data_IF_038008030434
#
_entry.id   IF_038008030434
#
_cell.length_a   1.000
_cell.length_b   1.000
_cell.length_c   1.000
_cell.angle_alpha   90.00
_cell.angle_beta   90.00
_cell.angle_gamma   90.00
#
_symmetry.space_group_name_H-M   'P 1'
#
loop_
_entity.id
_entity.type
_entity.pdbx_description
1 polymer ?
#
# COMPACT_ATOMS: atom_id res chain seq x y z
N UNK A 1 -7.52 10.40 -26.39
CA UNK A 1 -7.38 10.15 -25.39
C UNK A 1 -7.37 8.84 -24.71
N UNK A 2 -8.32 7.69 -24.45
CA UNK A 2 -8.31 6.61 -23.78
C UNK A 2 -7.24 5.72 -24.75
N UNK A 3 -6.69 5.89 -25.98
CA UNK A 3 -5.73 4.83 -26.25
C UNK A 3 -4.62 5.10 -25.83
N UNK A 4 -4.32 6.81 -25.97
CA UNK A 4 -2.80 7.48 -25.38
C UNK A 4 -3.08 6.76 -23.65
N UNK A 5 -3.80 7.00 -23.23
CA UNK A 5 -3.76 6.62 -21.84
C UNK A 5 -3.75 4.99 -21.36
N UNK A 6 -3.62 4.30 -22.72
CA UNK A 6 -3.91 2.86 -22.06
C UNK A 6 -2.04 2.30 -22.43
N UNK A 7 -1.53 2.84 -23.54
CA UNK A 7 -0.17 2.92 -23.94
C UNK A 7 0.70 3.25 -22.75
N UNK A 8 0.48 4.91 -22.49
CA UNK A 8 1.10 4.99 -20.87
C UNK A 8 0.78 4.16 -19.49
N UNK A 9 -0.16 3.37 -19.39
CA UNK A 9 -0.54 2.20 -18.19
C UNK A 9 0.08 0.85 -18.67
N UNK A 10 0.49 0.46 -20.17
CA UNK A 10 1.18 -0.32 -20.21
C UNK A 10 2.62 -0.53 -20.22
N UNK A 11 3.22 1.25 -20.51
CA UNK A 11 4.59 1.53 -20.06
C UNK A 11 4.97 1.31 -18.58
N UNK A 12 4.13 1.99 -17.65
CA UNK A 12 3.89 1.85 -16.31
C UNK A 12 3.91 0.35 -15.70
N UNK A 13 2.92 -0.24 -16.57
CA UNK A 13 3.08 -1.71 -15.72
C UNK A 13 4.03 -2.48 -15.92
N UNK A 14 4.82 -2.61 -17.11
CA UNK A 14 6.12 -2.80 -17.36
C UNK A 14 7.44 -2.50 -16.37
N UNK A 15 7.36 -1.15 -15.85
CA UNK A 15 8.16 -0.41 -14.93
C UNK A 15 7.79 -1.19 -13.59
N UNK A 16 7.47 -2.52 -13.20
CA UNK A 16 6.63 -2.49 -11.85
C UNK A 16 6.22 -1.70 -10.83
N UNK A 17 6.18 -0.27 -11.49
CA UNK A 17 4.77 0.41 -10.54
C UNK A 17 3.99 -0.02 -9.87
N UNK A 18 3.42 0.02 -8.79
CA UNK A 18 1.63 0.12 -8.17
C UNK A 18 1.13 1.66 -8.61
N UNK A 19 0.67 1.16 -9.52
CA UNK A 19 -0.40 2.42 -10.24
C UNK A 19 -1.49 3.14 -9.42
N UNK A 20 -1.87 3.87 -8.63
CA UNK A 20 -3.03 4.54 -8.06
C UNK A 20 -3.99 4.98 -9.25
N UNK A 21 -4.79 4.75 -9.02
CA UNK A 21 -6.57 5.31 -9.61
C UNK A 21 -6.45 6.59 -9.87
N UNK A 22 -5.92 7.24 -8.94
CA UNK A 22 -5.73 9.07 -8.82
C UNK A 22 -5.37 9.39 -9.85
N UNK A 23 -3.81 8.77 -10.07
CA UNK A 23 -2.88 9.10 -10.63
C UNK A 23 -3.24 8.47 -12.21
N UNK A 24 -4.12 7.45 -12.53
CA UNK A 24 -4.60 7.28 -13.73
C UNK A 24 -5.60 8.35 -14.31
N UNK A 25 -6.64 8.70 -13.54
CA UNK A 25 -7.47 9.91 -13.69
C UNK A 25 -6.82 11.51 -13.79
N UNK A 26 -5.83 11.75 -12.97
CA UNK A 26 -5.02 12.58 -13.30
C UNK A 26 -4.04 12.58 -15.00
N UNK A 27 -3.64 11.97 -15.12
CA UNK A 27 -2.96 11.62 -16.51
C UNK A 27 -4.36 11.73 -17.55
N UNK A 28 -5.21 11.25 -17.27
CA UNK A 28 -6.95 11.33 -18.20
C UNK A 28 -7.07 12.52 -18.63
N UNK A 29 -7.17 13.55 -17.40
CA UNK A 29 -6.98 15.11 -17.50
C UNK A 29 -6.17 15.20 -18.30
N UNK A 30 -5.00 15.55 -17.74
CA UNK A 30 -3.39 15.69 -18.93
C UNK A 30 -3.73 15.59 -20.13
N UNK A 31 -4.06 14.31 -20.54
CA UNK A 31 -4.46 13.84 -22.36
C UNK A 31 -5.40 14.70 -22.52
N UNK A 32 -6.45 14.54 -22.08
CA UNK A 32 -7.79 15.58 -22.84
C UNK A 32 -7.28 16.68 -22.73
N UNK A 33 -6.84 17.94 -22.01
CA UNK A 33 -6.48 19.25 -22.23
C UNK A 33 -5.45 19.41 -22.91
N UNK A 34 -4.28 18.52 -23.25
CA UNK A 34 -3.28 19.09 -24.26
C UNK A 34 -3.75 18.71 -25.44
N UNK A 35 -4.71 17.49 -26.17
CA UNK A 35 -5.43 17.09 -27.14
C UNK A 35 -6.25 18.17 -27.35
N UNK A 36 -7.09 18.60 -27.04
CA UNK A 36 -8.46 19.91 -26.75
C UNK A 36 -7.25 21.34 -27.09
N UNK A 37 -6.00 21.45 -26.84
CA UNK A 37 -5.26 22.93 -26.90
C UNK A 37 -4.41 22.56 -28.25
N UNK A 38 -4.38 21.33 -28.61
CA UNK A 38 -3.63 21.65 -30.07
C UNK A 38 -4.66 21.24 -31.40
N UNK A 39 -5.64 21.21 -31.07
CA UNK A 39 -7.11 21.01 -32.32
C UNK A 39 -7.13 22.49 -32.41
N UNK A 40 -7.38 23.37 -33.89
CA UNK A 40 -7.46 24.13 -34.09
C UNK A 40 -9.12 24.37 -34.42
N UNK A 41 -9.30 25.61 -33.82
CA UNK A 41 -10.96 25.90 -33.29
C UNK A 41 -12.23 25.52 -34.50
N UNK A 42 -12.46 24.24 -34.45
CA UNK A 42 -13.63 24.28 -35.47
C UNK A 42 -15.07 24.47 -34.79
N UNK A 43 -15.90 25.24 -35.93
CA UNK A 43 -16.80 26.13 -35.47
C UNK A 43 -18.26 24.75 -35.32
N UNK A 44 -18.20 24.31 -34.23
CA UNK A 44 -19.24 23.81 -33.82
C UNK A 44 -19.23 23.47 -32.13
N UNK A 45 -20.04 24.47 -31.42
CA UNK A 45 -20.03 24.37 -29.79
C UNK A 45 -20.86 22.77 -29.29
N UNK A 46 -19.59 22.31 -28.52
CA UNK A 46 -20.44 21.34 -27.49
C UNK A 46 -18.83 21.12 -26.45
N UNK A 47 -18.49 22.71 -25.89
CA UNK A 47 -17.36 22.26 -24.70
C UNK A 47 -17.53 21.22 -23.99
N UNK A 48 -17.98 20.39 -24.10
CA UNK A 48 -17.37 18.92 -22.68
C UNK A 48 -16.50 19.14 -22.32
N UNK A 49 -16.43 19.53 -21.38
CA UNK A 49 -15.24 19.65 -20.30
C UNK A 49 -15.72 17.72 -19.85
N UNK A 50 -14.29 16.85 -20.08
CA UNK A 50 -14.22 15.87 -19.84
C UNK A 50 -13.68 15.84 -18.00
N UNK A 51 -14.67 15.15 -17.64
CA UNK A 51 -14.11 14.85 -16.20
C UNK A 51 -13.91 13.64 -15.96
N UNK A 52 -12.91 13.21 -15.33
CA UNK A 52 -12.19 11.88 -15.00
C UNK A 52 -13.31 11.39 -13.71
N UNK A 53 -14.26 11.01 -13.63
CA UNK A 53 -14.88 10.65 -12.68
C UNK A 53 -14.80 9.24 -11.92
N UNK A 54 -15.30 8.57 -11.16
CA UNK A 54 -15.04 7.39 -10.66
C UNK A 54 -16.30 6.64 -11.26
N UNK A 55 -17.67 6.86 -12.02
CA UNK A 55 -17.93 6.10 -12.94
C UNK A 55 -17.21 5.54 -14.54
N UNK A 56 -16.80 6.90 -14.64
CA UNK A 56 -15.90 6.76 -15.86
C UNK A 56 -14.58 5.63 -15.66
N UNK A 57 -14.22 6.09 -14.68
CA UNK A 57 -12.67 5.23 -14.39
C UNK A 57 -13.15 3.77 -14.11
N UNK A 58 -14.02 3.58 -13.61
CA UNK A 58 -14.53 1.92 -13.42
C UNK A 58 -14.79 1.67 -15.13
N UNK A 59 -15.55 2.25 -15.49
CA UNK A 59 -16.04 1.58 -16.79
C UNK A 59 -14.99 1.93 -18.08
N UNK A 60 -13.65 2.62 -17.99
CA UNK A 60 -12.46 2.34 -18.37
C UNK A 60 -11.74 1.26 -18.22
N UNK A 61 -11.50 1.18 -16.79
CA UNK A 61 -11.22 -0.10 -16.43
C UNK A 61 -11.89 -1.60 -16.41
N UNK A 62 -12.88 -1.47 -16.68
CA UNK A 62 -13.60 -2.87 -17.59
C UNK A 62 -13.28 -2.68 -19.04
N UNK A 63 -13.82 -1.21 -19.67
CA UNK A 63 -13.47 -1.86 -21.19
C UNK A 63 -12.24 -2.22 -21.62
N UNK A 64 -10.94 -1.90 -20.67
CA UNK A 64 -9.08 -1.94 -21.00
C UNK A 64 -8.76 -3.40 -20.21
N UNK A 65 -9.42 -4.24 -19.66
CA UNK A 65 -9.65 -5.68 -18.78
C UNK A 65 -8.60 -4.88 -18.27
N UNK A 66 -8.36 -3.98 -17.07
CA UNK A 66 -7.22 -3.82 -15.94
C UNK A 66 -7.79 -3.98 -14.69
N UNK A 67 -8.01 -5.38 -14.86
CA UNK A 67 -8.47 -5.77 -13.17
C UNK A 67 -7.71 -5.62 -12.17
N UNK A 68 -6.60 -5.49 -12.59
CA UNK A 68 -5.12 -5.77 -11.65
C UNK A 68 -4.76 -4.29 -10.92
N UNK A 69 -5.29 -3.15 -11.68
CA UNK A 69 -5.31 -1.52 -10.33
C UNK A 69 -6.11 -1.58 -9.78
N UNK A 70 -5.26 -1.98 -8.50
CA UNK A 70 -5.78 -1.80 -7.19
C UNK A 70 -6.22 -0.59 -6.87
N UNK A 71 -7.56 -0.35 -6.53
CA UNK A 71 -7.90 1.24 -6.08
C UNK A 71 -7.35 1.25 -4.81
N UNK A 72 -6.43 2.00 -4.17
CA UNK A 72 -6.16 2.37 -2.85
C UNK A 72 -6.83 3.28 -2.53
N UNK A 73 -8.31 2.74 -2.11
CA UNK A 73 -9.59 3.61 -1.80
C UNK A 73 -9.59 4.59 -0.66
N UNK A 74 -8.75 3.49 -0.01
CA UNK A 74 -9.10 3.94 1.90
C UNK A 74 -8.07 5.43 2.01
N UNK A 75 -7.03 5.52 1.32
CA UNK A 75 -6.29 7.08 0.91
C UNK A 75 -7.40 7.83 0.93
N UNK A 76 -8.16 7.86 -0.18
CA UNK A 76 -9.07 8.75 -0.59
C UNK A 76 -10.01 9.26 0.65
N UNK A 77 -10.15 8.07 1.67
CA UNK A 77 -11.23 8.44 2.54
C UNK A 77 -10.75 8.35 3.61
N UNK A 78 -9.13 8.90 3.71
CA UNK A 78 -9.04 9.00 5.28
C UNK A 78 -8.70 10.86 5.98
N UNK A 79 -8.78 10.86 6.69
CA UNK A 79 -8.77 12.18 7.69
C UNK A 79 -7.46 12.47 7.82
N UNK A 80 -7.13 13.70 6.97
CA UNK A 80 -5.89 14.16 6.79
C UNK A 80 -5.67 15.24 8.00
N UNK A 81 -6.72 15.60 8.37
CA UNK A 81 -6.86 16.38 9.45
C UNK A 81 -6.66 16.18 11.38
N UNK A 82 -7.61 14.76 11.20
CA UNK A 82 -6.71 14.12 12.22
C UNK A 82 -5.52 13.48 12.19
N UNK A 83 -4.44 12.98 11.24
CA UNK A 83 -3.57 12.83 10.53
C UNK A 83 -2.32 14.09 11.01
N UNK A 84 -2.94 14.56 10.59
CA UNK A 84 -1.64 15.95 11.16
C UNK A 84 -2.11 16.73 12.36
N UNK A 85 -2.78 16.72 13.20
CA UNK A 85 -3.56 16.49 14.18
C UNK A 85 -2.58 15.90 15.23
N UNK A 86 -2.50 14.34 15.12
CA UNK A 86 -1.99 13.31 15.69
C UNK A 86 -0.63 13.52 15.67
N UNK A 87 0.51 13.49 14.32
CA UNK A 87 1.76 13.76 13.89
C UNK A 87 2.35 14.66 14.90
N UNK A 88 1.71 15.48 15.04
CA UNK A 88 1.94 16.67 15.99
C UNK A 88 2.12 16.24 17.47
N UNK A 89 0.72 15.78 18.11
CA UNK A 89 0.51 15.05 19.25
C UNK A 89 1.89 13.55 19.48
N UNK A 90 1.87 13.10 19.02
CA UNK A 90 3.01 11.75 18.71
C UNK A 90 4.61 12.87 18.87
N UNK A 91 5.06 13.33 17.86
CA UNK A 91 5.99 14.44 18.04
C UNK A 91 6.18 15.13 19.69
N UNK A 92 5.14 15.39 20.30
CA UNK A 92 5.36 16.15 21.71
C UNK A 92 5.78 14.81 22.46
N UNK A 93 5.09 13.43 22.39
CA UNK A 93 5.24 12.66 23.41
C UNK A 93 6.42 11.96 23.34
N UNK A 94 7.50 11.78 21.94
CA UNK A 94 8.40 11.69 21.92
C UNK A 94 9.41 12.65 22.47
N UNK A 95 9.68 13.94 22.49
CA UNK A 95 10.16 14.72 23.08
C UNK A 95 10.62 14.85 25.00
N UNK A 96 9.06 14.34 25.43
CA UNK A 96 8.39 14.40 26.78
C UNK A 96 9.30 13.50 27.52
N UNK A 97 8.89 12.50 26.82
CA UNK A 97 9.67 10.80 27.33
C UNK A 97 11.33 10.79 26.74
N UNK A 98 11.44 11.74 25.76
CA UNK A 98 13.10 11.41 25.53
C UNK A 98 13.18 10.32 24.72
N UNK A 99 11.95 9.61 23.80
CA UNK A 99 12.00 8.47 23.52
C UNK A 99 13.09 8.35 22.29
N UNK A 100 14.27 7.58 21.98
CA UNK A 100 15.00 7.47 20.98
C UNK A 100 14.01 6.68 19.73
N UNK A 101 14.77 6.95 18.38
CA UNK A 101 13.69 5.98 17.46
C UNK A 101 14.01 4.05 17.46
N UNK A 102 15.18 3.72 17.73
CA UNK A 102 14.84 2.51 18.27
C UNK A 102 13.95 2.00 19.30
N UNK A 103 13.50 3.11 20.11
CA UNK A 103 12.56 2.78 20.75
C UNK A 103 10.88 2.70 20.58
N UNK A 104 10.83 2.72 19.18
CA UNK A 104 9.40 3.22 18.65
C UNK A 104 9.21 2.48 18.02
N UNK A 105 8.29 1.62 18.42
CA UNK A 105 7.88 0.22 17.57
C UNK A 105 6.33 0.63 16.86
N UNK A 106 6.20 0.49 15.34
CA UNK A 106 4.88 0.10 14.94
C UNK A 106 4.30 -1.12 15.08
N UNK A 107 3.01 -1.10 15.87
CA UNK A 107 2.26 -2.43 15.43
C UNK A 107 1.27 -2.11 14.81
N UNK A 108 0.54 -3.58 14.05
CA UNK A 108 -0.52 -3.35 13.12
C UNK A 108 -1.98 -3.47 13.78
N UNK A 109 -2.06 -4.22 15.04
CA UNK A 109 -3.28 -3.82 16.14
C UNK A 109 -3.38 -2.25 16.90
N UNK A 110 -2.67 -1.32 16.41
CA UNK A 110 -2.66 -0.17 17.12
C UNK A 110 -3.89 0.49 16.07
N UNK A 111 -4.58 -0.29 15.21
CA UNK A 111 -5.56 0.53 14.40
C UNK A 111 -7.33 0.37 15.82
N UNK A 112 -8.31 1.04 15.16
CA UNK A 112 -9.80 1.23 16.25
C UNK A 112 -10.35 -0.02 15.41
N UNK A 113 -9.80 -1.53 15.40
CA UNK A 113 -11.05 -2.74 15.45
C UNK A 113 -11.61 -3.10 16.41
N UNK A 114 -12.96 -3.30 16.65
CA UNK A 114 -13.59 -3.44 17.57
C UNK A 114 -13.24 -4.64 19.05
N UNK A 115 -12.48 -5.42 18.30
CA UNK A 115 -11.69 -6.39 18.43
C UNK A 115 -10.55 -6.53 19.41
N UNK A 116 -9.53 -5.10 19.13
CA UNK A 116 -8.41 -4.43 19.78
C UNK A 116 -8.94 -4.37 20.93
N UNK A 117 -7.73 -4.19 22.09
CA UNK A 117 -8.17 -4.12 23.75
C UNK A 117 -7.61 -2.46 23.52
N UNK A 118 -8.33 -2.08 24.14
CA UNK A 118 -8.39 -0.09 24.18
C UNK A 118 -7.16 -0.04 25.26
N UNK A 119 -7.26 -0.54 26.26
CA UNK A 119 -7.25 -0.42 27.44
C UNK A 119 -5.73 -1.29 28.16
N UNK A 120 -4.74 -1.06 27.23
CA UNK A 120 -3.39 -1.90 27.42
C UNK A 120 -2.14 -0.94 28.19
N UNK A 121 -2.09 -1.39 29.20
CA UNK A 121 -1.33 -0.62 30.28
C UNK A 121 0.05 -1.96 30.67
N UNK A 122 0.93 -0.98 30.84
CA UNK A 122 2.33 -1.68 30.76
C UNK A 122 3.35 -0.56 31.73
N UNK A 123 4.12 -0.81 32.86
CA UNK A 123 4.86 -0.15 33.22
C UNK A 123 6.30 0.37 32.52
N UNK A 124 6.46 -0.28 31.60
CA UNK A 124 7.31 0.14 30.85
C UNK A 124 7.50 0.00 29.23
N UNK A 125 5.99 0.19 29.09
CA UNK A 125 5.43 0.23 27.49
C UNK A 125 4.65 1.27 27.37
N UNK A 126 4.59 2.34 26.72
CA UNK A 126 3.11 3.18 26.16
C UNK A 126 2.78 3.19 24.98
N UNK A 127 1.42 2.71 25.19
CA UNK A 127 0.83 2.51 23.73
C UNK A 127 -0.14 3.66 23.40
N UNK A 128 0.53 3.51 22.17
CA UNK A 128 -0.49 5.09 21.75
C UNK A 128 -1.12 4.84 20.56
N UNK A 129 -3.10 5.02 20.31
CA UNK A 129 -3.59 4.35 19.60
C UNK A 129 -3.83 5.57 18.18
N UNK A 130 -3.65 5.00 16.70
CA UNK A 130 -3.72 5.79 15.92
C UNK A 130 -5.45 6.57 15.97
N UNK A 131 -5.80 7.70 15.59
CA UNK A 131 -7.01 7.78 15.33
C UNK A 131 -8.11 7.28 14.04
N UNK A 132 -8.91 7.39 14.78
CA UNK A 132 -10.03 6.46 13.67
C UNK A 132 -9.99 6.99 12.31
N UNK A 133 -9.91 6.19 10.97
CA UNK A 133 -9.64 6.77 9.97
C UNK A 133 -8.39 7.44 9.34
N UNK A 134 -7.42 7.12 10.21
CA UNK A 134 -6.09 8.15 9.55
C UNK A 134 -5.09 6.52 9.72
N UNK A 135 -5.09 5.39 9.22
CA UNK A 135 -4.04 4.61 9.57
C UNK A 135 -3.67 4.25 7.90
N UNK A 136 -4.33 4.77 6.92
CA UNK A 136 -3.75 4.68 5.40
C UNK A 136 -2.75 5.93 5.36
N UNK A 137 -2.98 6.69 6.36
CA UNK A 137 -2.03 7.87 6.24
C UNK A 137 -0.79 7.89 7.40
N UNK A 138 -0.82 7.36 8.62
CA UNK A 138 -0.09 7.30 9.51
C UNK A 138 0.72 6.27 9.99
N UNK A 139 -0.31 5.12 9.44
CA UNK A 139 0.36 3.53 9.91
C UNK A 139 1.72 3.44 8.64
N UNK A 140 3.11 2.91 8.89
CA UNK A 140 3.69 2.60 8.09
C UNK A 140 3.57 1.47 7.74
N UNK A 141 3.50 0.61 8.34
CA UNK A 141 3.04 -1.07 8.13
C UNK A 141 2.09 -1.24 6.52
N UNK A 142 1.05 0.03 6.85
CA UNK A 142 0.02 -0.36 5.56
C UNK A 142 0.80 0.40 4.31
N UNK A 143 1.73 1.45 4.18
CA UNK A 143 2.25 2.06 3.65
C UNK A 143 3.09 1.19 2.56
N UNK A 144 2.77 -0.18 2.28
CA UNK A 144 3.81 -1.16 2.08
C UNK A 144 4.97 -2.09 2.27
N UNK A 145 4.84 -1.75 3.57
CA UNK A 145 5.40 -2.62 4.16
C UNK A 145 4.99 -4.19 4.56
N UNK A 146 4.24 -4.43 4.84
CA UNK A 146 2.83 -5.74 4.79
C UNK A 146 3.40 -5.99 3.21
N UNK A 147 2.78 -5.22 3.00
CA UNK A 147 2.12 -5.94 1.08
C UNK A 147 3.88 -6.69 0.52
N UNK A 148 5.10 -5.93 0.87
CA UNK A 148 6.25 -6.13 0.67
C UNK A 148 6.97 -7.56 0.82
N UNK A 149 6.52 -7.38 2.74
CA UNK A 149 6.68 -8.68 3.49
C UNK A 149 6.08 -9.53 3.27
N UNK A 150 4.60 -9.54 2.57
CA UNK A 150 3.84 -10.96 2.29
C UNK A 150 4.45 -11.74 1.15
N UNK A 151 4.73 -10.57 0.22
CA UNK A 151 4.95 -10.47 -1.37
C UNK A 151 6.42 -11.92 -1.21
N UNK A 152 7.23 -11.44 -0.19
CA UNK A 152 8.88 -11.87 -0.17
C UNK A 152 8.69 -12.87 0.60
N UNK A 153 7.64 -12.99 1.84
CA UNK A 153 7.87 -13.87 2.30
C UNK A 153 6.78 -15.14 1.51
N UNK A 154 5.72 -15.22 1.15
CA UNK A 154 5.31 -16.20 0.19
C UNK A 154 6.15 -16.70 -0.82
N UNK A 155 6.89 -15.88 -1.58
CA UNK A 155 7.88 -16.15 -2.58
C UNK A 155 8.94 -17.14 -1.85
N UNK A 156 9.52 -16.97 -0.91
CA UNK A 156 10.18 -17.61 -0.13
C UNK A 156 9.55 -18.58 0.09
N UNK A 157 8.47 -19.06 0.57
CA UNK A 157 7.71 -20.08 1.43
C UNK A 157 7.77 -21.10 -0.50
N UNK A 158 7.22 -20.40 -1.06
CA UNK A 158 7.36 -21.60 -2.72
C UNK A 158 8.88 -22.02 -2.82
N UNK A 159 10.02 -21.17 -2.71
CA UNK A 159 11.41 -21.54 -3.07
C UNK A 159 11.63 -23.03 -2.00
N UNK A 160 11.18 -22.21 -0.34
CA UNK A 160 11.61 -23.74 0.34
C UNK A 160 10.17 -25.53 -0.36
N UNK A 161 9.16 -24.65 -1.01
CA UNK A 161 8.11 -26.10 -1.33
C UNK A 161 9.10 -27.04 -2.36
N UNK A 162 9.44 -26.39 -3.33
CA UNK A 162 10.13 -26.73 -4.55
C UNK A 162 11.59 -27.25 -3.95
N UNK A 163 12.71 -26.81 -3.65
CA UNK A 163 13.36 -27.58 -2.91
C UNK A 163 13.00 -28.95 -2.29
N UNK A 164 12.01 -28.84 -1.44
CA UNK A 164 12.20 -29.92 -0.52
C UNK A 164 10.75 -31.01 -1.69
N UNK A 165 10.12 -30.27 -2.58
CA UNK A 165 9.85 -31.69 -3.52
C UNK A 165 10.31 -32.20 -4.03
N UNK A 166 11.77 -31.61 -4.84
CA UNK A 166 12.41 -32.22 -5.69
C UNK A 166 13.51 -33.24 -4.84
N UNK A 167 13.81 -32.54 -3.51
CA UNK A 167 14.74 -33.63 -2.62
C UNK A 167 14.05 -34.79 -2.53
N UNK A 168 12.91 -34.82 -1.68
CA UNK A 168 11.91 -35.32 -0.65
C UNK A 168 11.00 -36.73 -1.79
N UNK A 169 10.53 -35.98 -3.32
CA UNK A 169 9.62 -36.38 -3.80
C UNK A 169 8.03 -36.39 -3.08
N UNK A 170 7.99 -35.46 -2.21
CA UNK A 170 6.95 -35.28 -1.64
C UNK A 170 5.69 -34.37 -2.11
N UNK A 171 4.54 -34.46 -2.08
CA UNK A 171 3.48 -32.84 -2.55
C UNK A 171 3.22 -32.08 -1.77
N UNK A 172 3.25 -31.04 -2.10
CA UNK A 172 3.11 -29.36 -1.79
C UNK A 172 2.31 -29.98 0.01
N UNK A 173 1.40 -30.52 -0.51
CA UNK A 173 0.04 -30.57 0.53
C UNK A 173 0.85 -31.82 1.47
N UNK A 174 1.80 -32.88 1.58
CA UNK A 174 2.29 -33.59 2.44
C UNK A 174 3.64 -32.33 3.48
N UNK A 175 3.82 -31.42 2.47
CA UNK A 175 5.29 -30.36 3.12
C UNK A 175 4.20 -29.74 3.69
N UNK A 176 3.08 -29.22 3.05
CA UNK A 176 2.20 -27.91 3.82
C UNK A 176 1.78 -28.81 5.63
N UNK A 177 1.97 -30.17 5.68
CA UNK A 177 1.62 -30.78 6.67
C UNK A 177 2.38 -30.90 8.00
N UNK A 178 3.89 -30.69 6.97
CA UNK A 178 5.54 -30.71 7.84
C UNK A 178 6.21 -28.99 8.00
N UNK A 179 4.92 -28.33 7.31
CA UNK A 179 5.39 -26.91 7.55
C UNK A 179 5.00 -26.51 8.84
N UNK A 180 5.75 -26.48 9.86
CA UNK A 180 6.02 -25.27 10.77
C UNK A 180 6.67 -23.81 11.58
N UNK A 181 6.52 -23.35 12.76
CA UNK A 181 7.25 -22.22 12.49
C UNK A 181 8.22 -21.70 12.70
N UNK A 182 9.47 -23.46 12.56
CA UNK A 182 10.70 -23.51 12.89
C UNK A 182 11.37 -22.23 11.57
N UNK A 183 10.24 -23.12 10.43
CA UNK A 183 10.65 -22.73 8.90
C UNK A 183 10.12 -21.12 8.93
N UNK A 184 8.75 -20.35 9.15
CA UNK A 184 8.43 -19.60 9.32
C UNK A 184 9.28 -18.84 10.19
N UNK A 185 10.28 -18.66 10.85
CA UNK A 185 11.09 -17.88 11.42
C UNK A 185 12.60 -18.06 10.73
N UNK A 186 12.94 -19.01 9.79
CA UNK A 186 14.13 -19.28 9.43
C UNK A 186 13.51 -18.48 7.93
N UNK A 187 12.30 -18.14 7.19
CA UNK A 187 12.27 -17.46 6.00
C UNK A 187 12.37 -16.21 6.29
N UNK A 188 11.64 -15.77 7.97
CA UNK A 188 11.78 -14.44 8.09
C UNK A 188 13.33 -14.09 8.56
N UNK A 189 14.21 -14.98 8.87
CA UNK A 189 15.82 -14.43 9.29
C UNK A 189 16.63 -14.71 7.98
N UNK A 190 16.09 -15.30 7.27
CA UNK A 190 16.99 -14.82 5.38
C UNK A 190 16.94 -13.55 4.86
N UNK A 191 16.13 -12.49 5.50
CA UNK A 191 16.43 -10.85 5.30
C UNK A 191 15.69 -10.33 6.05
N UNK A 192 16.56 -9.80 7.03
CA UNK A 192 16.44 -9.44 8.39
C UNK A 192 16.34 -7.46 7.91
N UNK A 193 16.73 -7.42 6.87
CA UNK A 193 16.71 -6.13 6.28
C UNK A 193 14.97 -5.45 5.45
N UNK A 194 14.20 -6.06 5.12
CA UNK A 194 12.90 -5.99 4.84
C UNK A 194 12.17 -5.82 5.45
N UNK A 195 12.79 -5.56 7.08
CA UNK A 195 11.78 -5.78 8.58
C UNK A 195 12.15 -4.19 8.54
N UNK A 196 13.42 -3.86 9.20
CA UNK A 196 13.88 -2.57 9.45
C UNK A 196 13.73 -1.62 7.88
N UNK A 197 13.05 -0.58 8.10
CA UNK A 197 12.76 0.22 7.27
C UNK A 197 14.25 0.86 7.53
N UNK A 198 14.58 2.21 6.55
CA UNK A 198 15.65 3.04 6.51
C UNK A 198 15.11 3.82 7.71
N UNK A 199 15.98 3.68 8.63
CA UNK A 199 16.18 4.71 10.39
C UNK A 199 16.24 6.08 9.62
N UNK A 200 16.43 6.38 8.34
CA UNK A 200 16.45 7.77 8.10
C UNK A 200 14.96 8.63 7.58
N UNK A 201 13.80 7.52 7.58
CA UNK A 201 13.13 7.63 7.02
C UNK A 201 11.81 7.44 7.96
N UNK A 202 11.99 7.54 9.03
CA UNK A 202 10.85 7.93 10.02
C UNK A 202 10.88 9.18 10.64
N UNK A 203 9.05 9.62 9.80
CA UNK A 203 9.00 10.98 10.00
C UNK A 203 9.02 11.99 8.47
#
# INVERSE_FOLDING_TARGET
MEQSLTVWIEDMTKTRLSLDGNVVKQKALKIFNYLNSTEQPSTDEDNHQFVASKCWFEKFKKRHSLHSLKIQGERASADAEAADKYSVKLAKIIKEHDYLPDQIFNADETDNAPSHATDLYHPNIQVEFLPPNTTSLLQPLDQGIIATFKAYYIRKSFELILEKMELSNTTVKEFCKQFSILNCVEIVATKPQLITGDPNNII
#
